data_IF_655853267415
#
_entry.id   IF_655853267415
#
_cell.length_a   1.000
_cell.length_b   1.000
_cell.length_c   1.000
_cell.angle_alpha   90.00
_cell.angle_beta   90.00
_cell.angle_gamma   90.00
#
_symmetry.space_group_name_H-M   'P 1'
#
loop_
_entity.id
_entity.type
_entity.pdbx_description
1 polymer ?
#
# COMPACT_ATOMS: atom_id res chain seq x y z
N UNK A 1 8.82 15.37 -7.88
CA UNK A 1 9.13 15.43 -6.54
C UNK A 1 8.69 14.73 -5.87
N UNK A 2 8.50 13.60 -4.75
CA UNK A 2 7.91 12.90 -3.67
C UNK A 2 7.79 13.51 -2.45
N UNK A 3 7.08 13.52 -1.35
CA UNK A 3 6.98 13.71 0.09
C UNK A 3 7.94 12.57 0.38
N UNK A 4 8.47 13.10 2.02
CA UNK A 4 9.30 12.22 2.91
C UNK A 4 8.29 11.40 3.19
N UNK A 5 6.74 11.57 2.81
CA UNK A 5 6.00 10.36 3.47
C UNK A 5 5.06 10.11 2.49
N UNK A 6 5.34 8.30 2.03
CA UNK A 6 4.73 7.91 0.53
C UNK A 6 3.64 6.89 0.59
N UNK A 7 2.68 7.07 0.65
CA UNK A 7 1.80 6.00 0.78
C UNK A 7 1.75 5.23 -0.64
N UNK A 8 1.93 4.05 -0.75
CA UNK A 8 2.15 3.04 -2.15
C UNK A 8 0.98 2.26 -1.97
N UNK A 9 -0.17 2.45 -3.35
CA UNK A 9 -1.26 1.53 -3.21
C UNK A 9 -0.96 0.65 -4.31
N UNK A 10 -1.01 -1.27 -4.92
CA UNK A 10 -0.54 -1.61 -5.88
C UNK A 10 -1.63 -2.55 -6.34
N UNK A 11 -3.23 -1.20 -6.03
CA UNK A 11 -4.36 -2.18 -7.07
C UNK A 11 -4.77 -0.49 -7.48
N UNK A 12 -3.88 0.62 -7.82
CA UNK A 12 -4.98 1.47 -7.82
C UNK A 12 -5.97 1.65 -9.18
N UNK A 13 -6.65 0.74 -9.45
CA UNK A 13 -7.56 0.65 -10.09
C UNK A 13 -8.67 1.80 -10.07
N UNK A 14 -10.03 1.74 -10.83
CA UNK A 14 -11.50 2.41 -10.00
C UNK A 14 -12.15 1.83 -9.16
N UNK A 15 -11.69 0.76 -8.55
CA UNK A 15 -12.40 -0.29 -7.87
C UNK A 15 -11.64 -1.21 -6.67
N UNK A 16 -11.52 -0.72 -5.39
CA UNK A 16 -10.97 -2.17 -4.56
C UNK A 16 -10.72 -0.90 -2.69
N UNK A 17 -9.43 -1.36 -2.42
CA UNK A 17 -8.92 -0.62 -1.28
C UNK A 17 -8.25 0.65 -1.74
N UNK A 18 -7.31 0.52 -2.65
CA UNK A 18 -6.13 1.09 -3.28
C UNK A 18 -7.19 2.37 -3.55
N UNK A 19 -8.45 2.54 -4.33
CA UNK A 19 -9.64 3.25 -4.89
C UNK A 19 -10.01 4.20 -3.56
N UNK A 20 -10.63 3.19 -2.78
CA UNK A 20 -11.18 3.40 -1.39
C UNK A 20 -10.93 4.38 -0.09
N UNK A 21 -9.11 3.80 -0.24
CA UNK A 21 -8.22 5.14 0.67
C UNK A 21 -8.05 6.38 -0.23
N UNK A 22 -7.30 6.06 -1.10
CA UNK A 22 -7.56 7.59 -1.68
C UNK A 22 -8.38 8.36 -1.79
N UNK A 23 -9.53 7.63 -2.49
CA UNK A 23 -10.87 8.62 -2.46
C UNK A 23 -11.07 8.96 -0.80
N UNK A 24 -11.01 8.30 0.33
CA UNK A 24 -11.41 8.48 1.39
C UNK A 24 -10.38 9.80 2.15
N UNK A 25 -9.29 9.50 1.65
CA UNK A 25 -7.99 10.64 2.16
C UNK A 25 -8.15 12.12 1.64
N UNK A 26 -8.36 12.78 2.23
CA UNK A 26 -8.28 14.28 2.06
C UNK A 26 -7.51 15.51 2.74
N UNK A 27 -7.18 16.60 2.31
CA UNK A 27 -6.45 17.47 3.07
C UNK A 27 -7.38 17.91 4.56
N UNK A 28 -6.67 17.90 5.62
CA UNK A 28 -7.17 18.35 6.60
C UNK A 28 -7.29 20.16 6.74
N UNK A 29 -8.52 20.49 6.49
CA UNK A 29 -9.31 21.45 6.57
C UNK A 29 -8.56 22.32 7.14
N UNK A 30 -7.60 22.28 8.09
CA UNK A 30 -7.17 23.39 9.20
C UNK A 30 -5.64 23.43 8.58
N UNK A 31 -4.91 22.58 7.82
CA UNK A 31 -3.96 22.63 7.16
C UNK A 31 -3.93 23.30 5.85
N UNK A 32 -3.50 23.99 5.17
CA UNK A 32 -3.64 24.94 3.97
C UNK A 32 -2.73 24.08 3.12
N UNK A 33 -3.73 23.22 2.86
CA UNK A 33 -2.52 22.34 1.49
C UNK A 33 -3.24 22.57 0.47
N UNK A 34 -2.29 22.52 -0.43
CA UNK A 34 -2.96 22.26 -1.90
C UNK A 34 -2.51 20.46 -2.27
N UNK A 35 -3.66 20.12 -3.38
CA UNK A 35 -4.14 18.92 -3.88
C UNK A 35 -3.43 19.03 -5.53
N UNK A 36 -1.95 18.34 -5.82
CA UNK A 36 -1.78 18.03 -7.06
C UNK A 36 -1.92 16.85 -7.53
N UNK A 37 -2.32 16.45 -8.80
CA UNK A 37 -2.36 15.26 -9.15
C UNK A 37 -1.81 15.13 -10.58
N UNK A 38 -1.01 13.66 -10.74
CA UNK A 38 -0.16 13.79 -11.61
C UNK A 38 -0.28 12.41 -12.48
N UNK A 39 0.27 11.99 -13.68
CA UNK A 39 0.59 10.48 -13.86
C UNK A 39 1.95 10.89 -14.00
N UNK A 40 2.05 9.59 -13.74
CA UNK A 40 3.83 8.86 -13.78
C UNK A 40 3.72 7.60 -14.99
N UNK A 41 4.85 7.59 -15.56
CA UNK A 41 5.31 6.36 -16.58
C UNK A 41 6.49 6.00 -16.98
N UNK A 42 6.94 4.93 -16.44
CA UNK A 42 8.35 4.23 -16.66
C UNK A 42 8.34 3.15 -17.56
N UNK A 43 9.65 3.49 -18.31
CA UNK A 43 9.62 2.53 -18.98
C UNK A 43 10.13 1.05 -18.74
N UNK A 44 9.87 -0.47 -19.24
CA UNK A 44 10.09 -1.51 -18.74
C UNK A 44 11.17 -2.27 -19.61
N UNK A 45 11.59 -1.33 -20.65
CA UNK A 45 12.71 -2.24 -21.76
C UNK A 45 13.35 -2.82 -21.05
N UNK A 46 13.85 -2.40 -20.23
CA UNK A 46 15.00 -3.22 -19.44
C UNK A 46 14.83 -4.47 -18.89
N UNK A 47 13.53 -4.75 -18.85
CA UNK A 47 13.54 -6.06 -18.56
C UNK A 47 12.59 -7.45 -19.86
N UNK A 48 13.03 -6.59 -20.80
CA UNK A 48 12.61 -6.52 -22.23
C UNK A 48 11.38 -6.83 -22.92
N UNK A 49 10.36 -5.44 -21.60
CA UNK A 49 8.84 -5.35 -21.96
C UNK A 49 8.60 -4.26 -23.03
N UNK A 50 8.19 -4.26 -24.09
CA UNK A 50 8.38 -2.64 -24.79
C UNK A 50 6.99 -2.38 -24.80
N UNK A 51 5.98 -3.32 -25.00
CA UNK A 51 4.37 -3.05 -25.23
C UNK A 51 4.20 -2.24 -24.10
N UNK A 52 4.49 -2.64 -22.67
CA UNK A 52 3.88 -2.05 -21.72
C UNK A 52 4.88 -1.14 -20.70
N UNK A 53 4.04 0.02 -19.96
CA UNK A 53 4.98 0.61 -19.12
C UNK A 53 4.45 0.64 -17.74
N UNK A 54 5.20 0.86 -16.61
CA UNK A 54 5.03 0.97 -15.22
C UNK A 54 4.01 2.62 -15.03
N UNK A 55 3.17 2.32 -15.24
CA UNK A 55 1.94 3.93 -14.91
C UNK A 55 1.57 4.13 -13.56
N UNK A 56 0.72 4.90 -13.44
CA UNK A 56 -0.42 5.35 -12.33
C UNK A 56 -0.43 6.80 -12.02
N UNK A 57 -0.80 6.92 -10.84
CA UNK A 57 -1.49 8.26 -10.47
C UNK A 57 -0.74 8.68 -9.07
N UNK A 58 -0.49 9.72 -9.36
CA UNK A 58 0.47 10.28 -7.85
C UNK A 58 -0.36 11.55 -7.63
N UNK A 59 -1.04 11.43 -6.30
CA UNK A 59 -1.13 12.54 -5.51
C UNK A 59 -0.70 12.98 -4.21
N UNK A 60 -0.16 14.75 -4.80
CA UNK A 60 0.34 15.19 -3.53
C UNK A 60 -0.34 16.47 -2.98
N UNK A 61 -0.17 16.44 -1.92
CA UNK A 61 -0.37 17.75 -0.73
C UNK A 61 0.61 17.95 -0.67
N UNK A 62 0.71 19.45 -0.81
CA UNK A 62 2.12 20.05 -0.78
C UNK A 62 1.64 21.46 -0.09
N UNK A 63 2.15 21.89 1.29
CA UNK A 63 2.03 22.55 2.25
C UNK A 63 2.31 24.46 1.82
N UNK A 64 2.25 25.08 2.86
CA UNK A 64 1.80 26.33 2.28
C UNK A 64 3.79 26.57 2.02
N UNK A 65 4.45 27.21 1.41
CA UNK A 65 5.45 27.25 0.50
C UNK A 65 6.20 25.82 -0.17
N UNK A 66 5.55 25.08 -1.12
CA UNK A 66 5.76 24.16 -2.22
C UNK A 66 5.85 23.01 -1.74
N UNK A 67 6.50 22.77 -0.13
CA UNK A 67 7.23 21.68 0.69
C UNK A 67 6.05 20.32 0.32
N UNK A 68 6.39 19.17 -0.15
CA UNK A 68 5.29 18.28 -0.30
C UNK A 68 5.51 17.38 1.46
N UNK A 69 4.47 17.22 1.49
CA UNK A 69 4.13 17.01 3.32
C UNK A 69 3.91 15.79 2.84
N UNK A 70 2.71 14.84 1.69
CA UNK A 70 2.34 13.15 1.96
C UNK A 70 2.34 13.31 0.33
N UNK A 71 2.78 12.11 -0.44
CA UNK A 71 2.25 11.71 -1.40
C UNK A 71 1.52 10.11 -1.69
N UNK A 72 0.64 10.30 -2.18
CA UNK A 72 -0.10 8.88 -2.70
C UNK A 72 0.67 8.26 -4.08
N UNK A 73 0.54 7.61 -4.17
CA UNK A 73 1.16 6.37 -5.61
C UNK A 73 0.00 5.25 -5.60
N UNK A 74 -0.55 5.54 -6.35
CA UNK A 74 -1.63 4.45 -7.11
C UNK A 74 -0.95 4.18 -8.11
N UNK A 75 -0.12 2.91 -8.42
CA UNK A 75 0.08 1.89 -9.07
C UNK A 75 -1.08 1.07 -9.57
N UNK A 76 -0.77 1.20 -11.44
CA UNK A 76 -2.21 0.67 -12.15
C UNK A 76 -2.17 -0.48 -11.99
N UNK A 77 -3.13 -1.14 -12.38
CA UNK A 77 -3.46 -2.80 -11.98
C UNK A 77 -2.66 -3.67 -13.00
N UNK A 78 -1.65 -4.67 -12.48
CA UNK A 78 -0.84 -5.37 -13.18
C UNK A 78 -0.64 -6.69 -12.18
N UNK A 79 -0.73 -7.93 -13.42
CA UNK A 79 -0.37 -9.42 -12.72
C UNK A 79 1.05 -9.52 -13.18
N UNK A 80 1.95 -10.43 -11.99
CA UNK A 80 3.18 -11.19 -12.30
C UNK A 80 2.89 -11.89 -13.51
N UNK A 81 4.36 -11.33 -13.99
CA UNK A 81 5.55 -10.97 -13.22
C UNK A 81 5.57 -9.66 -14.07
N UNK A 82 4.61 -8.90 -14.58
CA UNK A 82 5.01 -7.56 -15.08
C UNK A 82 4.84 -6.74 -13.34
N UNK A 83 3.68 -7.07 -13.01
CA UNK A 83 3.83 -6.22 -11.67
C UNK A 83 5.41 -6.27 -10.69
N UNK A 84 6.00 -6.97 -11.00
CA UNK A 84 7.62 -7.32 -10.59
C UNK A 84 8.13 -6.17 -11.06
N UNK A 85 8.29 -5.84 -12.33
CA UNK A 85 9.22 -5.04 -12.95
C UNK A 85 8.43 -3.51 -12.92
N UNK A 86 7.59 -3.48 -12.66
CA UNK A 86 6.66 -1.76 -12.75
C UNK A 86 7.09 -1.52 -11.62
N UNK A 87 6.58 -2.36 -10.13
CA UNK A 87 7.08 -1.97 -9.05
C UNK A 87 8.83 -1.97 -8.46
N UNK A 88 9.42 -2.36 -9.17
CA UNK A 88 10.77 -2.10 -9.15
C UNK A 88 10.89 -0.66 -9.79
N UNK A 89 10.73 -0.12 -10.73
CA UNK A 89 10.68 1.00 -11.50
C UNK A 89 10.32 1.97 -10.56
N UNK A 90 9.13 1.99 -9.84
CA UNK A 90 7.96 2.96 -8.82
C UNK A 90 9.30 3.16 -7.66
N UNK A 91 9.85 1.67 -6.98
CA UNK A 91 10.87 1.90 -6.22
C UNK A 91 12.46 2.71 -6.33
N UNK A 92 12.91 2.31 -7.42
CA UNK A 92 13.96 2.60 -7.92
C UNK A 92 13.88 4.42 -8.05
N UNK A 93 12.57 4.71 -8.26
CA UNK A 93 12.40 6.19 -8.47
C UNK A 93 12.22 7.11 -6.89
N UNK A 94 11.68 6.30 -6.36
CA UNK A 94 11.54 6.94 -4.59
C UNK A 94 12.90 6.81 -4.23
N UNK A 95 13.98 5.58 -4.48
CA UNK A 95 15.14 5.53 -4.06
C UNK A 95 16.68 6.41 -4.96
N UNK A 96 15.65 7.23 -5.43
CA UNK A 96 17.11 7.79 -6.55
C UNK A 96 17.82 8.56 -5.97
N UNK A 97 19.13 9.06 -6.67
CA UNK A 97 20.02 9.84 -6.08
C UNK A 97 20.13 10.58 -5.66
N UNK A 98 18.96 11.61 -6.49
CA UNK A 98 18.98 13.37 -6.51
C UNK A 98 18.29 13.30 -5.30
N UNK A 99 17.87 12.79 -4.06
CA UNK A 99 16.79 13.01 -3.13
C UNK A 99 17.93 13.16 -1.56
N UNK A 100 17.65 14.05 -0.90
CA UNK A 100 18.69 14.64 0.47
C UNK A 100 18.31 13.27 1.49
N UNK A 101 16.88 12.56 1.23
CA UNK A 101 16.17 11.95 2.30
C UNK A 101 15.07 11.02 1.45
N UNK A 102 15.74 9.63 2.12
CA UNK A 102 15.05 8.38 1.56
C UNK A 102 13.22 8.55 2.12
N UNK A 103 12.22 8.23 1.15
CA UNK A 103 11.43 8.17 1.75
C UNK A 103 10.73 7.69 2.88
N UNK A 104 9.73 7.46 3.77
CA UNK A 104 9.05 6.52 4.27
C UNK A 104 7.88 5.77 3.58
N UNK A 105 7.73 4.74 3.15
CA UNK A 105 6.88 4.06 2.46
C UNK A 105 6.09 3.85 3.50
N UNK A 106 4.62 4.04 3.33
CA UNK A 106 3.53 3.18 3.94
C UNK A 106 2.82 2.32 3.15
N UNK A 107 2.67 1.00 3.16
CA UNK A 107 2.12 0.52 2.31
C UNK A 107 1.02 -0.65 2.65
N UNK A 108 -0.48 -0.12 2.36
CA UNK A 108 -0.96 -1.10 3.41
C UNK A 108 -1.91 -2.29 2.36
N UNK A 109 -2.35 -3.31 2.72
CA UNK A 109 -2.63 -4.70 2.38
C UNK A 109 -3.79 -4.82 3.09
N UNK A 110 -5.08 -5.78 2.15
CA UNK A 110 -6.00 -6.16 3.32
C UNK A 110 -5.69 -7.36 2.53
N UNK A 111 -5.63 -8.68 3.51
CA UNK A 111 -5.24 -10.18 3.03
C UNK A 111 -6.02 -10.90 3.37
N UNK A 112 -6.63 -11.70 3.23
CA UNK A 112 -7.79 -12.60 3.52
C UNK A 112 -6.58 -13.92 4.56
N UNK A 113 -7.18 -14.15 5.51
CA UNK A 113 -6.51 -15.17 6.80
C UNK A 113 -5.87 -16.26 6.00
N UNK A 114 -6.77 -16.81 4.99
CA UNK A 114 -6.22 -18.08 4.23
C UNK A 114 -5.24 -17.79 3.33
N UNK A 115 -4.93 -16.91 3.06
CA UNK A 115 -3.17 -16.51 2.12
C UNK A 115 -2.23 -16.44 3.73
N UNK A 116 -2.13 -16.19 4.47
CA UNK A 116 -1.48 -15.60 5.47
C UNK A 116 -1.21 -16.82 6.53
N UNK A 117 -0.46 -17.95 6.14
CA UNK A 117 0.25 -18.98 7.66
C UNK A 117 0.95 -17.90 9.32
N UNK A 118 0.35 -18.01 10.39
CA UNK A 118 1.11 -17.67 10.79
C UNK A 118 2.02 -18.74 11.93
N UNK A 119 2.99 -18.40 11.91
CA UNK A 119 3.73 -19.60 12.93
C UNK A 119 3.94 -19.98 14.63
N UNK A 120 3.03 -19.11 15.65
CA UNK A 120 2.71 -19.66 16.65
C UNK A 120 1.30 -19.08 16.75
N UNK A 121 0.26 -19.86 17.45
CA UNK A 121 -1.19 -19.47 17.92
C UNK A 121 -0.89 -20.08 19.06
N UNK A 122 -0.26 -19.38 20.14
CA UNK A 122 -0.87 -18.76 21.17
C UNK A 122 -1.90 -18.29 21.56
N UNK A 123 -2.87 -19.30 22.21
CA UNK A 123 -4.09 -18.75 22.28
C UNK A 123 -4.54 -18.29 23.79
N UNK A 124 -4.41 -16.80 23.59
CA UNK A 124 -4.64 -15.81 24.76
C UNK A 124 -6.13 -15.08 24.06
N UNK A 125 -7.18 -15.58 25.42
CA UNK A 125 -8.25 -15.10 24.53
C UNK A 125 -8.37 -13.45 23.71
N UNK A 126 -9.01 -13.56 23.02
CA UNK A 126 -10.14 -12.43 22.46
C UNK A 126 -9.66 -10.98 22.65
N UNK A 127 -8.52 -10.25 21.14
CA UNK A 127 -9.55 -8.98 20.97
C UNK A 127 -9.43 -9.13 19.17
N UNK A 128 -10.39 -8.70 18.54
CA UNK A 128 -10.87 -8.71 16.96
C UNK A 128 -9.62 -7.59 16.50
N UNK A 129 -8.24 -7.99 17.01
CA UNK A 129 -7.26 -7.46 16.14
C UNK A 129 -7.18 -8.16 14.22
N UNK A 130 -7.80 -7.03 13.18
CA UNK A 130 -7.62 -7.46 12.16
C UNK A 130 -6.43 -6.49 11.59
N UNK A 131 -5.52 -5.67 11.95
CA UNK A 131 -4.52 -4.50 11.11
C UNK A 131 -3.38 -4.96 12.05
N UNK A 132 -1.91 -5.10 11.66
CA UNK A 132 -1.09 -5.64 12.18
C UNK A 132 0.13 -4.55 10.97
N UNK A 133 1.16 -4.27 11.90
CA UNK A 133 2.19 -3.41 10.97
C UNK A 133 3.78 -4.20 11.53
N UNK A 134 4.45 -4.09 9.99
CA UNK A 134 5.84 -4.99 9.73
C UNK A 134 6.62 -3.29 9.15
N UNK A 135 7.73 -3.36 10.41
CA UNK A 135 8.69 -2.07 9.99
C UNK A 135 10.07 -3.13 8.81
N UNK A 136 10.47 -2.45 7.82
CA UNK A 136 11.46 -2.89 7.01
C UNK A 136 12.59 -1.41 6.75
N UNK A 137 13.76 -2.14 6.57
CA UNK A 137 14.60 -1.43 6.40
C UNK A 137 15.19 -0.39 7.53
N UNK A 138 15.61 1.21 7.75
CA UNK A 138 15.73 1.98 8.66
C UNK A 138 14.92 2.69 9.06
N UNK A 139 14.74 2.48 10.42
CA UNK A 139 13.58 3.41 10.87
C UNK A 139 13.76 4.84 11.08
N UNK A 140 12.83 5.48 11.03
CA UNK A 140 11.91 6.77 10.84
C UNK A 140 11.25 6.91 11.47
N UNK A 141 11.02 8.86 11.91
CA UNK A 141 9.98 8.77 12.83
C UNK A 141 8.90 8.54 12.86
N UNK A 142 8.48 8.57 11.05
CA UNK A 142 7.45 7.96 10.29
C UNK A 142 7.07 6.56 10.74
N UNK A 143 8.10 5.91 10.77
CA UNK A 143 7.83 4.72 10.65
C UNK A 143 8.02 3.81 12.22
N UNK A 144 7.95 4.43 13.08
CA UNK A 144 8.04 4.58 15.11
C UNK A 144 6.78 5.05 15.22
N UNK A 145 6.21 6.26 14.95
CA UNK A 145 4.99 6.89 15.14
C UNK A 145 3.98 5.55 14.39
N UNK A 146 4.18 5.03 13.45
CA UNK A 146 3.00 4.13 13.13
C UNK A 146 3.28 2.57 13.97
N UNK A 147 4.34 2.13 14.35
CA UNK A 147 5.03 1.13 15.04
C UNK A 147 4.41 1.12 16.62
N UNK A 148 4.11 2.44 16.97
CA UNK A 148 3.60 2.10 18.44
C UNK A 148 2.30 2.33 18.65
N UNK A 149 1.54 2.41 17.48
CA UNK A 149 -0.27 2.92 17.00
C UNK A 149 -0.46 1.23 16.45
N UNK A 150 0.28 0.65 15.60
CA UNK A 150 -0.22 -0.65 15.17
C UNK A 150 0.31 -1.84 16.00
N UNK A 151 -0.28 -3.19 16.06
CA UNK A 151 0.35 -4.72 16.32
C UNK A 151 1.45 -4.80 15.73
N UNK A 152 2.41 -5.14 16.31
CA UNK A 152 3.63 -5.87 15.88
C UNK A 152 2.80 -7.00 15.10
N UNK A 153 3.34 -7.31 13.55
CA UNK A 153 3.26 -8.38 12.76
C UNK A 153 3.33 -9.12 13.68
N UNK A 154 2.84 -10.65 13.20
CA UNK A 154 3.05 -12.02 13.61
C UNK A 154 4.32 -12.58 12.92
N UNK A 155 5.06 -13.17 12.93
CA UNK A 155 5.88 -13.92 11.75
C UNK A 155 4.99 -14.98 11.26
N UNK A 156 5.30 -14.56 10.02
CA UNK A 156 4.29 -15.16 9.01
C UNK A 156 5.18 -16.35 8.70
N UNK A 157 5.13 -17.79 8.49
CA UNK A 157 5.56 -19.05 8.10
C UNK A 157 5.23 -18.98 6.33
N UNK A 158 4.30 -18.75 5.85
CA UNK A 158 4.01 -18.53 4.58
C UNK A 158 3.24 -17.62 4.36
N UNK A 159 3.17 -16.76 3.22
CA UNK A 159 2.58 -15.59 2.58
C UNK A 159 2.30 -16.30 1.28
N UNK A 160 0.95 -16.77 1.26
CA UNK A 160 0.25 -16.90 -0.79
C UNK A 160 -0.37 -15.89 -1.06
N UNK A 161 -0.05 -14.33 -0.95
CA UNK A 161 -0.60 -13.27 -1.17
C UNK A 161 0.79 -12.81 -2.26
N UNK A 162 0.21 -12.90 -3.80
CA UNK A 162 1.56 -12.67 -4.58
C UNK A 162 2.23 -11.59 -4.63
N UNK A 163 1.36 -10.30 -4.78
CA UNK A 163 1.32 -8.93 -4.45
C UNK A 163 2.49 -8.22 -2.91
N UNK A 164 2.08 -9.09 -2.13
CA UNK A 164 2.54 -8.95 -0.63
C UNK A 164 3.64 -9.29 -1.02
N UNK A 165 3.63 -10.88 -0.97
CA UNK A 165 5.28 -11.61 -1.07
C UNK A 165 6.20 -10.43 -1.82
N UNK A 166 5.73 -10.23 -3.12
CA UNK A 166 7.04 -9.49 -4.19
C UNK A 166 7.28 -8.21 -3.47
N UNK A 167 6.03 -7.54 -3.23
CA UNK A 167 6.36 -6.10 -2.34
C UNK A 167 7.59 -6.33 -1.08
N UNK A 168 7.34 -7.33 -0.38
CA UNK A 168 8.04 -7.41 1.02
C UNK A 168 9.60 -7.98 0.36
N UNK A 169 9.77 -8.88 -0.59
CA UNK A 169 10.99 -9.23 -1.75
C UNK A 169 11.80 -8.03 -2.09
N UNK A 170 10.78 -6.70 -2.75
CA UNK A 170 11.50 -5.76 -3.48
C UNK A 170 11.91 -4.63 -2.57
N UNK A 171 11.23 -4.53 -1.41
CA UNK A 171 11.67 -3.23 -0.53
C UNK A 171 13.10 -3.70 0.67
N UNK A 172 12.65 -4.97 0.72
CA UNK A 172 13.62 -5.90 1.44
C UNK A 172 14.96 -5.55 0.45
N UNK A 173 15.28 -5.79 -0.50
CA UNK A 173 16.59 -5.66 -1.39
C UNK A 173 16.81 -4.80 -1.50
N UNK A 174 15.99 -3.20 -1.80
CA UNK A 174 16.35 -2.02 -1.71
C UNK A 174 16.76 -1.35 -0.37
N UNK A 175 16.16 -2.17 0.36
CA UNK A 175 16.92 -1.20 2.09
C UNK A 175 15.78 0.09 2.03
N UNK A 176 14.49 0.25 1.39
CA UNK A 176 13.75 1.31 1.63
C UNK A 176 13.34 1.40 2.77
N UNK A 177 13.46 2.43 3.91
CA UNK A 177 12.43 2.81 4.98
C UNK A 177 10.81 2.38 4.83
N UNK A 178 10.78 1.43 5.40
CA UNK A 178 8.84 0.85 5.05
C UNK A 178 8.11 0.17 6.36
N UNK A 179 6.89 0.87 6.09
CA UNK A 179 6.26 0.38 6.96
C UNK A 179 4.97 -0.33 5.97
N UNK A 180 4.66 -1.72 6.19
CA UNK A 180 3.52 -2.57 5.80
C UNK A 180 2.58 -2.52 6.72
N UNK A 181 1.55 -1.92 5.92
CA UNK A 181 0.23 -2.13 7.40
C UNK A 181 -1.02 -3.43 6.63
N UNK A 182 -1.08 -4.40 7.82
CA UNK A 182 -1.57 -5.80 7.17
C UNK A 182 -2.75 -6.09 7.84
N UNK A 183 -3.50 -5.65 6.95
CA UNK A 183 -5.12 -5.82 7.45
C UNK A 183 -5.32 -7.51 7.09
N UNK A 184 -6.38 -8.25 8.07
CA UNK A 184 -5.95 -9.23 7.94
C UNK A 184 -8.31 -9.81 7.86
N UNK A 185 -8.70 -10.05 7.13
CA UNK A 185 -9.77 -10.33 6.84
C UNK A 185 -10.23 -12.06 6.96
N UNK A 186 -11.36 -12.21 7.53
CA UNK A 186 -12.26 -13.39 7.31
C UNK A 186 -12.81 -13.45 5.91
N UNK A 187 -12.79 -14.91 5.21
CA UNK A 187 -12.83 -14.85 3.59
C UNK A 187 -14.28 -14.80 3.43
N UNK A 188 -15.28 -14.66 4.27
CA UNK A 188 -16.54 -14.78 4.68
C UNK A 188 -17.36 -13.54 4.53
N UNK A 189 -16.60 -12.14 4.91
CA UNK A 189 -17.72 -10.94 5.18
C UNK A 189 -17.49 -10.07 4.52
N UNK A 190 -17.92 -9.23 3.69
CA UNK A 190 -17.35 -7.63 2.92
C UNK A 190 -17.24 -6.94 3.61
N UNK A 191 -17.87 -6.79 5.14
CA UNK A 191 -17.74 -5.71 6.09
C UNK A 191 -16.92 -5.68 7.05
N UNK A 192 -16.14 -7.19 6.95
CA UNK A 192 -14.89 -7.31 7.37
C UNK A 192 -13.90 -6.08 6.70
N UNK A 193 -13.84 -7.04 5.15
CA UNK A 193 -12.65 -5.93 4.53
C UNK A 193 -13.32 -4.55 4.27
N UNK A 194 -14.77 -3.84 4.77
CA UNK A 194 -14.92 -2.51 4.76
C UNK A 194 -14.14 -1.68 5.92
N UNK A 195 -14.43 -2.83 7.33
CA UNK A 195 -13.95 -2.52 8.76
C UNK A 195 -12.35 -2.21 8.44
N UNK A 196 -11.61 -3.04 8.07
CA UNK A 196 -10.01 -3.26 8.37
C UNK A 196 -9.27 -2.31 6.91
N UNK A 197 -10.60 -1.68 5.94
CA UNK A 197 -10.02 -0.45 5.24
C UNK A 197 -10.55 0.72 5.68
N UNK A 198 -11.37 0.94 6.24
CA UNK A 198 -11.35 2.28 7.47
C UNK A 198 -10.31 2.32 8.58
N UNK A 199 -10.18 1.39 9.52
CA UNK A 199 -8.90 1.41 10.05
C UNK A 199 -7.91 1.66 9.72
N UNK A 200 -7.34 1.09 8.61
CA UNK A 200 -6.41 1.54 7.54
C UNK A 200 -6.35 3.17 7.25
N UNK A 201 -7.22 3.52 7.08
CA UNK A 201 -7.96 5.13 6.50
C UNK A 201 -7.52 6.11 7.51
N UNK A 202 -7.73 5.69 8.90
CA UNK A 202 -7.96 6.34 9.85
C UNK A 202 -6.55 6.67 10.30
N UNK A 203 -5.87 4.84 10.50
CA UNK A 203 -4.09 5.51 10.86
C UNK A 203 -3.20 5.96 9.66
N UNK A 204 -3.48 6.06 8.73
CA UNK A 204 -3.06 6.97 7.32
C UNK A 204 -3.26 8.64 7.70
N UNK A 205 -4.29 9.06 8.09
CA UNK A 205 -4.70 10.13 8.16
C UNK A 205 -3.96 10.49 9.50
N UNK A 206 -3.45 9.68 11.08
CA UNK A 206 -3.28 10.52 11.87
C UNK A 206 -2.08 10.23 11.77
N UNK A 207 -1.31 10.20 10.91
CA UNK A 207 0.20 9.98 10.79
C UNK A 207 0.93 10.60 9.78
N UNK A 208 -0.23 11.58 9.08
CA UNK A 208 -0.10 12.50 8.10
C UNK A 208 -1.25 14.11 8.60
N UNK A 209 -1.00 14.88 7.30
CA UNK A 209 -1.72 16.35 7.70
C UNK A 209 -2.84 16.10 6.80
N UNK A 210 -3.56 14.89 6.52
CA UNK A 210 -5.19 14.35 6.20
C UNK A 210 -5.62 13.87 6.77
N UNK A 211 -7.25 13.88 6.55
CA UNK A 211 -8.10 13.18 7.38
C UNK A 211 -8.84 12.67 6.45
N UNK A 212 -9.45 11.27 7.11
CA UNK A 212 -9.92 9.93 6.55
C UNK A 212 -11.92 10.53 6.67
N UNK A 213 -12.37 10.03 5.88
CA UNK A 213 -14.05 10.05 5.45
C UNK A 213 -14.71 8.60 5.48
N UNK A 214 -15.07 8.55 6.19
CA UNK A 214 -15.89 7.34 6.23
C UNK A 214 -17.09 7.48 5.07
N UNK A 215 -17.41 7.78 4.96
CA UNK A 215 -18.69 7.98 4.24
C UNK A 215 -18.98 8.08 2.91
N UNK A 216 -17.56 8.72 2.20
CA UNK A 216 -17.31 8.69 1.22
C UNK A 216 -16.85 7.45 0.33
N UNK A 217 -16.57 6.08 1.51
CA UNK A 217 -16.03 4.67 1.10
C UNK A 217 -17.09 3.92 0.75
N UNK A 218 -18.54 4.18 1.04
CA UNK A 218 -19.90 3.77 1.30
C UNK A 218 -20.07 3.46 -0.17
N UNK A 219 -19.81 4.42 -0.92
CA UNK A 219 -20.62 5.05 -2.45
C UNK A 219 -19.82 4.15 -3.63
N UNK A 220 -18.60 3.68 -3.45
CA UNK A 220 -17.87 3.16 -4.10
C UNK A 220 -17.87 1.63 -4.26
N UNK A 221 -19.25 0.65 -3.86
CA UNK A 221 -18.78 -0.87 -4.24
C UNK A 221 -19.22 -0.73 -5.68
N UNK A 222 -18.68 -1.13 -6.97
CA UNK A 222 -18.97 -1.70 -8.21
C UNK A 222 -18.57 -3.47 -7.83
N UNK A 223 -19.48 -4.46 -7.76
CA UNK A 223 -19.08 -5.54 -7.60
C UNK A 223 -18.14 -6.22 -8.62
N UNK A 224 -17.31 -6.73 -8.15
CA UNK A 224 -16.25 -7.56 -9.07
C UNK A 224 -16.18 -8.71 -8.74
N UNK A 225 -16.69 -9.86 -10.24
CA UNK A 225 -17.21 -10.79 -9.87
C UNK A 225 -15.45 -11.35 -10.45
N UNK A 226 -15.20 -11.78 -10.02
CA UNK A 226 -13.75 -12.77 -10.20
C UNK A 226 -13.68 -13.98 -9.72
N UNK A 227 -14.04 -15.00 -11.21
CA UNK A 227 -13.65 -16.08 -11.32
C UNK A 227 -12.08 -16.72 -11.70
N UNK A 228 -11.46 -16.68 -11.20
CA UNK A 228 -9.60 -16.30 -11.23
C UNK A 228 -9.23 -17.87 -11.33
N UNK A 229 -9.42 -18.48 -12.56
CA UNK A 229 -8.13 -19.56 -13.02
C UNK A 229 -6.89 -18.82 -13.35
N UNK A 230 -6.48 -19.30 -12.33
CA UNK A 230 -4.48 -19.33 -12.36
C UNK A 230 -3.82 -19.88 -13.24
N UNK A 231 -3.26 -18.73 -14.31
CA UNK A 231 -3.11 -19.24 -15.42
C UNK A 231 -1.39 -19.43 -15.33
N UNK A 232 -1.06 -19.28 -14.34
CA UNK A 232 0.74 -19.79 -13.60
C UNK A 232 1.00 -21.14 -13.46
N UNK A 233 -0.17 -21.72 -13.58
CA UNK A 233 -0.04 -23.37 -13.25
C UNK A 233 0.43 -23.92 -14.81
N UNK A 234 -0.16 -23.30 -15.86
CA UNK A 234 0.62 -23.33 -17.01
C UNK A 234 1.60 -23.70 -17.45
N UNK A 235 2.58 -23.00 -16.84
CA UNK A 235 4.13 -22.82 -16.72
C UNK A 235 4.33 -23.72 -16.21
N UNK A 236 4.56 -25.01 -15.40
CA UNK A 236 5.29 -25.61 -14.45
C UNK A 236 4.03 -26.78 -14.51
N UNK A 237 3.31 -27.25 -14.90
CA UNK A 237 2.70 -28.83 -15.08
C UNK A 237 2.58 -28.88 -13.61
#
# INVERSE_FOLDING_TARGET
>A
MVAEKVILLLDGGNVGVAAAIAGSLHPNPSAKLQTIKESFRFSLECYGIKDLMASGEAIHFVGSGGHYEVSILMLENYEPPVLACALNEVLLKLAGEEQYTLPTLIVPFVVPETKLKLKNRYSGKSEKVSLYGMKLGPTTDVSELLSSRLQQSPLFSQILHEEFALLLHLVNVMKLPTVVMIGVTSSKNSNEDLEVTCQIGEHLASVSSLTFSNEKMVQSPTKASRDGKEAWRALYG
#
